data_IF_377877075363
#
_entry.id   IF_377877075363
#
_cell.length_a   1.000
_cell.length_b   1.000
_cell.length_c   1.000
_cell.angle_alpha   90.00
_cell.angle_beta   90.00
_cell.angle_gamma   90.00
#
_symmetry.space_group_name_H-M   'P 1'
#
loop_
_entity.id
_entity.type
_entity.pdbx_description
1 polymer ?
#
# COMPACT_ATOMS: atom_id res chain seq x y z
N UNK A 1 43.19 -3.43 -1.97
CA UNK A 1 42.53 -4.52 -1.79
C UNK A 1 41.26 -4.26 -2.96
N UNK A 2 40.80 -4.97 -3.77
CA UNK A 2 39.69 -4.98 -4.60
C UNK A 2 38.31 -4.84 -4.20
N UNK A 3 37.67 -4.36 -4.67
CA UNK A 3 36.80 -3.91 -4.35
C UNK A 3 35.43 -4.71 -4.61
N UNK A 4 35.58 -6.00 -4.99
CA UNK A 4 34.79 -7.06 -4.44
C UNK A 4 35.34 -7.95 -3.41
N UNK A 5 36.70 -7.79 -2.75
CA UNK A 5 36.84 -7.92 -1.32
C UNK A 5 36.42 -7.25 -0.49
N UNK A 6 36.24 -5.89 -1.10
CA UNK A 6 35.51 -4.84 0.14
C UNK A 6 34.34 -5.44 0.07
N UNK A 7 33.36 -5.66 -0.99
CA UNK A 7 32.21 -6.07 -0.60
C UNK A 7 31.70 -6.90 0.28
N UNK A 8 32.71 -8.32 -0.32
CA UNK A 8 32.86 -9.37 1.06
C UNK A 8 32.71 -9.21 2.70
N UNK A 9 33.77 -8.34 2.17
CA UNK A 9 33.43 -7.65 3.89
C UNK A 9 32.41 -7.06 4.28
N UNK A 10 32.19 -5.79 3.72
CA UNK A 10 30.76 -5.39 4.17
C UNK A 10 29.91 -6.29 4.15
N UNK A 11 29.55 -7.22 3.10
CA UNK A 11 28.12 -8.76 3.46
C UNK A 11 28.88 -9.10 4.96
N UNK A 12 29.64 -9.83 5.16
CA UNK A 12 30.00 -10.57 6.15
C UNK A 12 29.81 -8.92 7.19
N UNK A 13 29.91 -8.18 7.47
CA UNK A 13 29.87 -7.01 8.36
C UNK A 13 28.06 -6.94 8.29
N UNK A 14 27.00 -7.57 8.16
CA UNK A 14 25.69 -7.29 7.49
C UNK A 14 24.71 -6.66 8.31
N UNK A 15 25.09 -6.58 9.73
CA UNK A 15 24.89 -6.94 10.91
C UNK A 15 24.66 -5.33 11.42
N UNK A 16 25.67 -4.14 10.48
CA UNK A 16 26.11 -2.94 10.51
C UNK A 16 24.89 -2.13 9.51
N UNK A 17 24.31 -2.45 8.60
CA UNK A 17 24.00 -1.90 7.34
C UNK A 17 23.27 -0.91 7.82
N UNK A 18 22.92 -0.11 7.91
CA UNK A 18 23.34 0.46 6.45
C UNK A 18 24.58 1.26 6.64
N UNK A 19 25.81 1.21 7.46
CA UNK A 19 27.11 1.84 7.81
C UNK A 19 28.08 1.28 7.25
N UNK A 20 27.74 -0.42 6.96
CA UNK A 20 28.68 -0.69 6.16
C UNK A 20 28.59 -0.91 4.69
N UNK A 21 27.76 0.31 4.24
CA UNK A 21 28.16 -0.02 2.49
C UNK A 21 29.04 1.22 1.74
N UNK A 22 30.15 0.58 1.19
CA UNK A 22 31.18 1.07 0.50
C UNK A 22 30.95 2.59 -0.20
N UNK A 23 30.12 3.12 -0.47
CA UNK A 23 29.91 4.47 -1.22
C UNK A 23 28.23 4.54 -0.94
N UNK A 24 27.90 4.82 0.28
CA UNK A 24 27.04 5.70 1.17
C UNK A 24 26.62 7.10 0.66
N UNK A 25 25.72 7.61 0.10
CA UNK A 25 25.46 8.96 -0.53
C UNK A 25 25.30 9.64 1.11
N UNK A 26 24.78 9.15 1.70
CA UNK A 26 24.28 9.45 3.23
C UNK A 26 25.41 9.81 4.30
N UNK A 27 25.55 10.70 5.14
CA UNK A 27 26.90 11.07 5.97
C UNK A 27 26.81 9.98 7.40
N UNK A 28 27.43 9.78 7.84
CA UNK A 28 27.78 8.34 8.72
C UNK A 28 27.16 8.72 10.42
N UNK A 29 26.59 9.92 10.50
CA UNK A 29 25.32 9.98 11.65
C UNK A 29 24.25 9.75 11.16
N UNK A 30 23.99 9.91 9.95
CA UNK A 30 22.36 9.47 9.47
C UNK A 30 22.49 7.93 9.03
N UNK A 31 23.56 7.67 8.51
CA UNK A 31 23.11 5.79 8.63
C UNK A 31 23.70 5.36 10.15
N UNK A 32 23.80 5.67 10.93
CA UNK A 32 23.77 5.26 12.38
C UNK A 32 22.63 5.35 12.92
N UNK A 33 21.74 6.54 11.80
CA UNK A 33 20.45 6.54 13.01
C UNK A 33 19.45 5.56 12.40
N UNK A 34 19.80 5.24 11.17
CA UNK A 34 19.01 4.23 10.03
C UNK A 34 19.41 2.90 10.88
N UNK A 35 20.78 2.44 11.21
CA UNK A 35 20.90 1.30 11.78
C UNK A 35 20.78 1.29 13.44
N UNK A 36 19.93 2.23 14.08
CA UNK A 36 19.97 1.80 15.36
C UNK A 36 18.47 2.11 15.40
N UNK A 37 17.55 2.65 14.10
CA UNK A 37 15.78 2.45 13.86
C UNK A 37 15.36 1.12 13.69
N UNK A 38 16.30 0.44 12.76
CA UNK A 38 16.53 -1.20 12.62
C UNK A 38 16.56 -2.11 13.57
N UNK A 39 17.49 -1.29 14.28
CA UNK A 39 18.14 -2.26 15.78
C UNK A 39 16.79 -2.26 16.62
N UNK A 40 15.91 -1.25 16.67
CA UNK A 40 14.64 -1.25 17.58
C UNK A 40 13.75 -1.71 16.71
N UNK A 41 13.45 -2.08 15.87
CA UNK A 41 12.32 -2.29 14.92
C UNK A 41 11.93 -3.65 14.94
N UNK A 42 13.44 -4.16 14.87
CA UNK A 42 13.86 -5.70 14.50
C UNK A 42 12.67 -6.26 14.96
N UNK A 43 11.92 -6.88 16.09
CA UNK A 43 10.71 -7.85 16.37
C UNK A 43 9.65 -7.36 15.66
N UNK A 44 9.58 -6.23 15.35
CA UNK A 44 8.19 -5.95 14.80
C UNK A 44 8.11 -5.69 13.52
N UNK A 45 9.23 -5.76 12.82
CA UNK A 45 9.49 -5.95 11.65
C UNK A 45 9.87 -7.26 10.82
N UNK A 46 10.34 -7.70 11.57
CA UNK A 46 10.78 -9.43 10.42
C UNK A 46 10.26 -10.68 11.57
N UNK A 47 9.61 -11.82 10.64
CA UNK A 47 9.30 -12.69 11.72
C UNK A 47 9.84 -14.06 10.47
N UNK A 48 11.63 -14.41 10.66
CA UNK A 48 12.43 -15.43 10.44
C UNK A 48 11.76 -16.72 10.59
N UNK A 49 10.91 -16.70 10.97
CA UNK A 49 10.27 -18.15 11.29
C UNK A 49 9.45 -18.39 10.09
N UNK A 50 9.41 -17.70 9.39
CA UNK A 50 8.60 -17.85 8.18
C UNK A 50 9.06 -17.22 6.75
N UNK A 51 10.27 -17.35 7.39
CA UNK A 51 11.34 -16.56 5.84
C UNK A 51 10.49 -17.57 4.43
N UNK A 52 10.59 -16.41 3.77
CA UNK A 52 10.87 -16.53 2.23
C UNK A 52 10.72 -15.61 0.83
N UNK A 53 12.03 -15.22 1.10
CA UNK A 53 13.00 -14.75 -0.76
C UNK A 53 12.21 -15.28 -1.43
N UNK A 54 11.59 -14.81 -2.20
CA UNK A 54 11.46 -15.21 -3.64
C UNK A 54 11.92 -14.64 -4.65
N UNK A 55 12.44 -15.50 -5.59
CA UNK A 55 13.68 -14.84 -6.77
C UNK A 55 13.36 -15.26 -7.76
N UNK A 56 13.39 -14.19 -8.79
CA UNK A 56 13.47 -15.10 -10.54
C UNK A 56 14.49 -14.27 -11.06
N UNK A 57 15.09 -15.60 -12.04
CA UNK A 57 16.18 -15.02 -12.70
C UNK A 57 16.49 -15.24 -13.98
N UNK A 58 17.14 -14.77 -14.78
CA UNK A 58 17.19 -15.84 -16.22
C UNK A 58 17.97 -16.75 -15.38
N UNK A 59 17.44 -18.36 -16.95
CA UNK A 59 18.08 -19.32 -16.69
C UNK A 59 18.28 -20.01 -18.22
N UNK A 60 18.46 -21.29 -18.75
CA UNK A 60 18.34 -22.05 -19.55
C UNK A 60 17.21 -22.79 -19.46
N UNK A 61 16.19 -22.74 -18.66
CA UNK A 61 14.80 -23.72 -18.64
C UNK A 61 14.07 -23.33 -19.68
N UNK A 62 13.22 -23.71 -19.84
CA UNK A 62 12.22 -23.84 -21.34
C UNK A 62 11.56 -22.62 -21.22
N UNK A 63 11.16 -22.01 -20.21
CA UNK A 63 10.35 -20.94 -19.94
C UNK A 63 11.36 -19.40 -19.88
N UNK A 64 12.59 -19.62 -20.01
CA UNK A 64 13.93 -18.61 -19.68
C UNK A 64 14.32 -18.26 -18.32
N UNK A 65 13.69 -18.99 -17.78
CA UNK A 65 13.92 -18.17 -16.16
C UNK A 65 13.88 -19.25 -14.76
N UNK A 66 14.25 -19.44 -13.91
CA UNK A 66 14.15 -19.96 -12.68
C UNK A 66 13.30 -19.41 -11.37
N UNK A 67 12.52 -19.84 -11.03
CA UNK A 67 11.84 -19.52 -9.91
C UNK A 67 12.46 -20.33 -8.42
N UNK A 68 13.17 -19.34 -7.84
CA UNK A 68 13.38 -20.36 -6.15
C UNK A 68 13.19 -19.16 -4.97
N UNK A 69 12.48 -20.09 -3.90
CA UNK A 69 12.50 -19.15 -2.86
C UNK A 69 13.43 -19.64 -1.85
N UNK A 70 14.08 -18.93 -1.10
CA UNK A 70 14.68 -18.98 -0.25
C UNK A 70 14.35 -18.95 1.25
N UNK A 71 14.35 -19.99 1.41
CA UNK A 71 13.70 -20.07 3.44
C UNK A 71 14.60 -19.54 4.55
N UNK A 72 15.82 -19.34 4.37
CA UNK A 72 16.68 -19.13 5.52
C UNK A 72 18.34 -18.24 5.10
N UNK A 73 18.94 -17.27 5.91
CA UNK A 73 20.09 -16.73 5.33
C UNK A 73 21.00 -17.48 4.90
N UNK A 74 21.77 -18.60 5.08
CA UNK A 74 22.42 -19.42 4.55
C UNK A 74 22.34 -20.00 3.27
N UNK A 75 20.83 -20.54 2.65
CA UNK A 75 20.57 -20.69 1.61
C UNK A 75 20.45 -18.94 0.92
N UNK A 76 20.75 -18.23 1.14
CA UNK A 76 20.50 -16.51 0.43
C UNK A 76 21.89 -16.66 0.07
N UNK A 77 22.97 -16.56 1.73
CA UNK A 77 24.33 -16.47 1.32
C UNK A 77 24.55 -17.07 0.12
N UNK A 78 24.49 -18.50 0.02
CA UNK A 78 24.96 -19.31 -0.94
C UNK A 78 24.23 -18.98 -2.23
N UNK A 79 23.13 -18.50 -2.26
CA UNK A 79 23.09 -18.11 -3.58
C UNK A 79 23.58 -16.68 -4.46
N UNK A 80 23.48 -15.91 -3.44
CA UNK A 80 24.35 -14.34 -3.47
C UNK A 80 25.83 -14.47 -4.18
N UNK A 81 26.35 -15.29 -3.04
CA UNK A 81 27.80 -15.62 -3.35
C UNK A 81 28.47 -16.92 -4.39
N UNK A 82 27.61 -17.01 -5.00
CA UNK A 82 27.94 -18.11 -5.97
C UNK A 82 29.13 -17.45 -6.89
N UNK A 83 30.33 -18.17 -7.55
CA UNK A 83 31.19 -17.59 -8.52
C UNK A 83 30.62 -17.34 -9.51
N UNK A 84 29.63 -16.38 -9.86
CA UNK A 84 29.46 -15.59 -10.99
C UNK A 84 28.97 -14.46 -10.99
N UNK A 85 28.45 -13.79 -12.64
CA UNK A 85 28.42 -12.56 -12.65
C UNK A 85 26.65 -11.96 -12.07
N UNK A 86 26.61 -11.12 -12.02
CA UNK A 86 25.29 -10.87 -11.62
C UNK A 86 24.29 -11.33 -12.53
N UNK A 87 23.21 -11.29 -12.20
CA UNK A 87 21.73 -12.28 -13.61
C UNK A 87 21.90 -10.62 -14.66
N UNK A 88 21.15 -10.81 -15.78
CA UNK A 88 20.91 -9.83 -16.51
C UNK A 88 19.43 -8.93 -15.91
N UNK A 89 18.49 -9.63 -15.36
CA UNK A 89 17.61 -9.44 -14.40
C UNK A 89 17.48 -10.27 -13.35
N UNK A 90 16.97 -9.26 -12.13
CA UNK A 90 16.36 -10.31 -10.97
C UNK A 90 15.74 -9.64 -10.18
N UNK A 91 14.95 -10.28 -9.98
CA UNK A 91 13.20 -9.85 -9.46
C UNK A 91 13.53 -10.50 -8.37
N UNK A 92 13.04 -9.83 -7.37
CA UNK A 92 13.43 -10.16 -5.74
C UNK A 92 11.96 -9.46 -5.02
N UNK A 93 11.56 -10.64 -4.40
CA UNK A 93 10.07 -9.96 -3.36
C UNK A 93 10.48 -10.54 -1.92
N UNK A 94 10.12 -10.17 -1.54
CA UNK A 94 10.01 -10.34 0.10
C UNK A 94 8.07 -9.90 0.69
N UNK A 95 7.75 -10.68 1.08
CA UNK A 95 6.08 -10.88 1.26
C UNK A 95 5.91 -10.73 2.69
N UNK A 96 4.82 -10.00 3.26
CA UNK A 96 4.10 -10.09 4.25
C UNK A 96 2.66 -10.55 4.22
N UNK A 97 1.99 -11.61 5.46
CA UNK A 97 0.47 -12.05 5.14
C UNK A 97 -0.39 -10.94 4.89
N UNK A 98 -0.34 -9.91 6.19
CA UNK A 98 -1.20 -8.72 5.82
C UNK A 98 -0.31 -7.24 5.45
N UNK A 99 -1.37 -6.32 5.82
CA UNK A 99 -0.94 -4.60 5.96
C UNK A 99 -0.33 -4.79 7.20
N UNK A 100 -0.42 -5.30 8.50
CA UNK A 100 -0.10 -5.02 9.47
C UNK A 100 0.90 -6.49 10.02
N UNK A 101 1.57 -7.24 9.64
CA UNK A 101 1.87 -8.53 9.78
C UNK A 101 4.04 -8.03 9.59
N UNK A 102 4.54 -8.78 10.15
CA UNK A 102 5.69 -8.07 10.10
C UNK A 102 6.28 -9.12 8.35
N UNK A 103 7.46 -8.68 7.76
CA UNK A 103 8.03 -9.30 6.78
C UNK A 103 8.29 -10.40 6.97
N UNK A 104 8.56 -11.85 5.70
CA UNK A 104 8.41 -12.80 5.72
C UNK A 104 9.75 -13.13 5.33
N UNK A 105 11.02 -12.17 6.00
CA UNK A 105 12.25 -12.34 6.42
C UNK A 105 13.03 -11.92 7.00
N UNK A 106 13.91 -12.65 7.84
CA UNK A 106 15.10 -11.67 8.48
C UNK A 106 15.90 -11.02 8.58
N UNK A 107 15.83 -10.38 9.40
CA UNK A 107 17.00 -8.87 9.89
C UNK A 107 18.02 -9.44 8.99
N UNK A 108 18.84 -10.50 8.79
CA UNK A 108 19.83 -11.29 8.35
C UNK A 108 19.73 -11.09 6.74
N UNK A 109 18.96 -11.70 6.33
CA UNK A 109 18.71 -11.83 5.13
C UNK A 109 18.31 -10.71 4.31
N UNK A 110 17.60 -9.53 4.86
CA UNK A 110 17.35 -8.29 3.96
C UNK A 110 18.45 -7.72 4.26
N UNK A 111 19.56 -7.28 5.60
CA UNK A 111 20.36 -6.67 5.45
C UNK A 111 21.65 -7.22 4.88
N UNK A 112 21.68 -8.67 4.52
CA UNK A 112 22.86 -9.15 3.80
C UNK A 112 22.88 -8.54 2.20
N UNK A 113 21.73 -8.76 2.02
CA UNK A 113 20.82 -8.79 0.13
C UNK A 113 21.39 -7.15 0.26
N UNK A 114 20.83 -6.16 0.91
CA UNK A 114 20.91 -4.80 1.32
C UNK A 114 22.43 -4.65 0.72
N UNK A 115 23.64 -4.83 1.84
CA UNK A 115 24.77 -4.85 1.70
C UNK A 115 25.18 -5.62 0.39
N UNK A 116 24.70 -7.04 -0.14
CA UNK A 116 25.21 -7.34 -1.05
C UNK A 116 24.79 -6.82 -2.64
N UNK A 117 23.86 -5.69 -2.63
CA UNK A 117 23.09 -5.37 -3.59
C UNK A 117 24.21 -3.04 -3.29
N UNK A 118 24.30 -2.88 -2.94
CA UNK A 118 24.78 -1.84 -2.13
C UNK A 118 23.48 -1.10 -2.18
N UNK A 119 22.31 -1.69 -1.38
CA UNK A 119 20.97 -0.85 -1.76
C UNK A 119 21.02 0.59 -0.27
N UNK A 120 20.74 1.64 -0.70
CA UNK A 120 21.25 2.61 0.03
C UNK A 120 20.26 2.72 1.30
N UNK A 121 20.54 3.50 2.64
CA UNK A 121 19.78 3.81 3.47
C UNK A 121 18.19 4.24 3.42
N UNK A 122 18.38 5.33 2.15
CA UNK A 122 17.25 5.62 2.07
C UNK A 122 15.90 5.17 1.88
N UNK A 123 16.29 3.64 1.32
CA UNK A 123 15.17 2.39 1.33
C UNK A 123 14.47 2.11 2.52
N UNK A 124 14.99 2.29 3.92
CA UNK A 124 14.97 2.06 4.94
C UNK A 124 13.48 2.45 5.09
N UNK A 125 13.75 4.11 4.70
CA UNK A 125 12.08 4.94 4.94
C UNK A 125 11.18 4.07 4.14
N UNK A 126 10.80 3.50 3.40
CA UNK A 126 9.82 2.46 2.80
C UNK A 126 9.71 1.32 3.69
N UNK A 127 10.70 0.51 3.88
CA UNK A 127 10.66 -0.80 4.96
C UNK A 127 10.23 -0.36 6.18
N UNK A 128 10.42 0.92 6.86
CA UNK A 128 10.14 1.24 8.02
C UNK A 128 8.25 1.20 8.13
N UNK A 129 7.98 1.36 7.01
CA UNK A 129 6.44 1.46 7.04
C UNK A 129 5.77 0.18 7.19
N UNK A 130 6.43 -1.06 6.46
CA UNK A 130 5.99 -2.62 6.91
C UNK A 130 5.84 -3.07 8.53
N UNK A 131 5.58 -3.85 8.78
CA UNK A 131 5.52 -4.81 10.09
C UNK A 131 4.11 -4.34 11.00
N UNK A 132 4.49 -5.81 12.46
CA UNK A 132 3.33 -5.62 13.44
C UNK A 132 2.75 -4.35 13.61
N UNK A 133 1.83 -3.64 13.82
CA UNK A 133 1.17 -2.31 14.03
C UNK A 133 -0.69 -3.12 14.42
N UNK A 134 -0.65 -1.99 15.43
CA UNK A 134 -2.26 -2.30 16.23
C UNK A 134 -3.00 -1.23 15.16
N UNK A 135 -2.65 -0.14 14.23
CA UNK A 135 -2.78 0.63 13.70
C UNK A 135 -1.45 1.19 12.88
N UNK A 136 -2.86 1.66 11.34
CA UNK A 136 -2.15 2.22 10.48
C UNK A 136 -0.79 3.29 10.57
N UNK A 137 0.62 2.62 10.65
CA UNK A 137 1.33 3.68 11.09
C UNK A 137 1.96 4.35 9.20
N UNK A 138 2.34 5.51 9.51
CA UNK A 138 3.06 6.18 7.72
C UNK A 138 2.30 6.27 7.33
N UNK A 139 0.63 5.56 7.47
CA UNK A 139 0.29 6.31 5.70
C UNK A 139 0.26 7.50 5.19
N UNK A 140 0.94 8.44 5.77
CA UNK A 140 0.81 10.22 5.21
C UNK A 140 2.70 10.02 4.28
N UNK A 141 3.27 9.10 4.23
CA UNK A 141 4.34 8.66 3.88
C UNK A 141 4.16 8.49 2.78
N UNK A 142 4.35 9.27 1.58
CA UNK A 142 4.92 8.89 0.44
C UNK A 142 6.19 8.80 0.09
N UNK A 143 6.72 8.43 -0.93
CA UNK A 143 7.86 8.59 -1.09
C UNK A 143 8.34 8.32 -2.30
N UNK A 144 8.94 8.97 -3.50
CA UNK A 144 10.08 8.89 -4.95
C UNK A 144 11.13 9.29 -4.20
N UNK A 145 12.17 8.41 -4.29
CA UNK A 145 13.86 8.67 -4.53
C UNK A 145 14.44 8.14 -5.58
N UNK A 146 15.17 8.68 -6.18
CA UNK A 146 16.10 8.86 -7.14
C UNK A 146 17.59 9.34 -7.26
N UNK A 147 18.86 8.67 -7.62
CA UNK A 147 19.50 9.60 -7.99
C UNK A 147 20.55 8.28 -9.44
N UNK A 148 21.57 9.16 -9.91
CA UNK A 148 21.98 8.20 -11.13
C UNK A 148 24.17 8.62 -10.85
N UNK A 149 24.54 7.69 -11.29
CA UNK A 149 25.72 8.22 -11.61
C UNK A 149 26.61 8.50 -12.62
N UNK A 150 25.23 9.10 -13.59
CA UNK A 150 25.96 9.01 -15.28
C UNK A 150 26.84 10.23 -14.85
N UNK A 151 26.58 11.14 -14.32
CA UNK A 151 27.37 12.71 -14.45
C UNK A 151 29.32 12.51 -13.12
N UNK A 152 29.08 11.38 -12.62
CA UNK A 152 30.32 11.24 -11.75
C UNK A 152 31.89 10.66 -12.87
N UNK A 153 32.56 11.11 -11.81
CA UNK A 153 33.73 11.08 -12.14
C UNK A 153 33.97 9.83 -12.25
N UNK A 154 34.33 8.96 -13.15
CA UNK A 154 34.90 7.69 -13.60
C UNK A 154 35.82 7.14 -11.53
N UNK A 155 36.28 7.82 -11.57
CA UNK A 155 36.81 7.61 -9.91
C UNK A 155 36.16 7.07 -8.81
N UNK A 156 34.91 8.09 -8.92
CA UNK A 156 33.59 7.89 -7.89
C UNK A 156 32.55 6.52 -7.88
N UNK A 157 33.10 5.63 -8.96
CA UNK A 157 31.91 4.79 -9.80
C UNK A 157 32.81 3.52 -8.82
N UNK A 158 31.96 2.52 -8.30
CA UNK A 158 32.18 1.55 -7.63
C UNK A 158 31.34 0.41 -8.55
N UNK A 159 32.90 0.34 -9.14
CA UNK A 159 33.34 -0.78 -10.32
C UNK A 159 33.44 -2.25 -9.22
N UNK A 160 32.64 -3.58 -9.63
CA UNK A 160 32.87 -4.61 -8.96
C UNK A 160 32.78 -5.68 -10.34
N UNK A 161 34.10 -5.46 -11.22
CA UNK A 161 33.85 -6.29 -12.37
C UNK A 161 33.49 -8.04 -11.89
N UNK A 162 33.59 -8.67 -11.13
CA UNK A 162 33.86 -10.27 -10.48
C UNK A 162 32.14 -10.14 -10.96
N UNK A 163 31.62 -9.28 -10.67
CA UNK A 163 29.79 -9.43 -10.63
C UNK A 163 29.19 -8.63 -11.70
N UNK A 164 30.31 -8.11 -12.45
CA UNK A 164 29.64 -6.98 -13.75
C UNK A 164 28.68 -6.17 -13.81
N UNK A 165 29.56 -5.14 -12.36
CA UNK A 165 28.66 -4.44 -11.83
C UNK A 165 29.52 -2.96 -11.96
N UNK A 166 29.31 -2.05 -13.28
CA UNK A 166 30.35 -1.07 -13.91
C UNK A 166 29.87 0.56 -13.37
N UNK A 167 29.34 0.66 -11.53
CA UNK A 167 28.94 1.40 -11.26
C UNK A 167 28.35 2.79 -11.83
N UNK A 168 27.79 2.51 -12.97
CA UNK A 168 27.45 3.54 -13.84
C UNK A 168 25.77 3.23 -14.00
N UNK A 169 25.37 3.42 -12.66
CA UNK A 169 23.77 3.04 -12.78
C UNK A 169 22.87 4.47 -12.77
N UNK A 170 21.80 3.65 -12.63
CA UNK A 170 20.10 4.44 -12.10
C UNK A 170 19.65 3.63 -11.14
N UNK A 171 19.60 4.21 -9.59
CA UNK A 171 18.57 3.92 -8.57
C UNK A 171 17.09 4.54 -8.76
N UNK A 172 16.28 3.68 -8.42
CA UNK A 172 14.61 4.28 -8.19
C UNK A 172 14.20 3.98 -7.44
N UNK A 173 13.86 4.45 -6.51
CA UNK A 173 13.22 4.11 -5.12
C UNK A 173 11.57 4.41 -4.86
N UNK A 174 10.56 3.89 -4.74
CA UNK A 174 9.15 4.37 -4.72
C UNK A 174 8.52 3.77 -3.07
N UNK A 175 7.36 4.33 -3.00
CA UNK A 175 6.38 3.51 -1.98
C UNK A 175 4.96 3.46 -3.16
N UNK A 176 4.18 2.79 -3.02
CA UNK A 176 2.75 2.91 -3.81
C UNK A 176 1.83 1.93 -2.97
N UNK A 177 0.36 2.30 -3.06
CA UNK A 177 -0.54 2.00 -2.34
C UNK A 177 -1.66 1.61 -3.06
N UNK A 178 -2.48 0.37 -3.14
CA UNK A 178 -3.62 0.23 -3.45
C UNK A 178 -4.91 -0.22 -2.38
N UNK A 179 -5.90 -0.41 -2.84
CA UNK A 179 -7.06 -1.18 -2.22
C UNK A 179 -7.01 -2.92 -2.77
N UNK A 180 -7.25 -3.47 -2.07
CA UNK A 180 -7.37 -5.43 -2.30
C UNK A 180 -8.65 -5.38 -1.51
N UNK A 181 -9.27 -6.58 -1.48
CA UNK A 181 -10.72 -7.54 -0.66
C UNK A 181 -9.88 -8.04 -0.33
N UNK A 182 -9.74 -8.57 1.29
CA UNK A 182 -9.61 -9.49 2.21
C UNK A 182 -9.97 -10.70 1.64
N UNK A 183 -9.43 -12.23 1.58
CA UNK A 183 -10.00 -13.23 1.24
C UNK A 183 -10.90 -14.19 2.39
N UNK A 184 -10.39 -13.49 3.18
CA UNK A 184 -10.14 -13.94 5.05
C UNK A 184 -12.06 -14.01 5.26
N UNK A 185 -13.01 -15.01 4.97
CA UNK A 185 -13.61 -15.85 5.48
C UNK A 185 -14.49 -15.21 6.40
N UNK A 186 -15.63 -14.72 5.76
CA UNK A 186 -17.39 -14.47 6.52
C UNK A 186 -17.87 -14.15 5.64
N UNK A 187 -17.56 -14.63 4.03
CA UNK A 187 -18.73 -13.68 2.90
C UNK A 187 -18.94 -11.99 2.90
N UNK A 188 -18.55 -11.76 4.16
CA UNK A 188 -18.18 -9.94 4.06
C UNK A 188 -17.29 -9.57 3.06
N UNK A 189 -17.38 -9.03 1.99
CA UNK A 189 -16.50 -7.99 1.25
C UNK A 189 -15.49 -6.87 2.34
N UNK A 190 -14.20 -7.64 2.92
CA UNK A 190 -13.34 -6.62 3.45
C UNK A 190 -12.42 -6.00 2.71
N UNK A 191 -12.55 -4.81 2.42
CA UNK A 191 -11.62 -3.60 1.88
C UNK A 191 -10.40 -3.48 2.70
N UNK A 192 -9.13 -3.64 2.12
CA UNK A 192 -7.47 -3.03 2.89
C UNK A 192 -6.73 -2.24 1.96
N UNK A 193 -6.34 -0.92 2.15
CA UNK A 193 -5.64 -0.62 2.03
C UNK A 193 -3.72 -1.30 2.14
N UNK A 194 -3.16 -1.83 1.02
CA UNK A 194 -2.21 -2.46 0.88
C UNK A 194 -0.96 -1.85 0.34
N UNK A 195 0.20 -1.61 0.58
CA UNK A 195 1.32 -1.17 0.10
C UNK A 195 2.43 -1.96 -0.54
N UNK A 196 3.63 -1.12 -1.23
CA UNK A 196 4.16 -1.66 -1.96
C UNK A 196 5.43 -1.02 -1.77
N UNK A 197 6.96 -1.16 -1.70
CA UNK A 197 7.96 -0.66 -1.88
C UNK A 197 8.76 -1.41 -2.17
N UNK A 198 8.95 -0.61 -3.78
CA UNK A 198 10.14 -0.89 -4.63
C UNK A 198 11.31 -0.11 -4.85
N UNK A 199 12.76 -0.76 -4.42
CA UNK A 199 13.73 -0.34 -5.13
C UNK A 199 14.32 -1.06 -6.44
N UNK A 200 14.81 -0.02 -7.43
CA UNK A 200 14.98 -0.84 -8.66
C UNK A 200 16.34 -0.12 -8.96
N UNK A 201 17.15 -0.95 -9.74
CA UNK A 201 18.67 -0.60 -10.14
C UNK A 201 18.88 -0.80 -11.54
N UNK A 202 19.52 0.14 -12.43
CA UNK A 202 19.52 -0.68 -13.47
C UNK A 202 21.43 0.23 -13.85
N UNK A 203 21.97 -0.76 -14.36
CA UNK A 203 23.20 -0.55 -14.71
C UNK A 203 23.44 -0.37 -16.36
N UNK A 204 23.90 0.77 -16.66
CA UNK A 204 23.65 1.16 -18.19
C UNK A 204 24.99 0.55 -18.89
N UNK A 205 26.10 0.12 -18.52
CA UNK A 205 27.21 -0.83 -19.43
C UNK A 205 26.79 -1.90 -19.58
N UNK A 206 26.44 -2.82 -18.47
CA UNK A 206 26.11 -3.89 -18.38
C UNK A 206 24.46 -4.49 -19.06
N UNK A 207 23.86 -3.54 -18.70
CA UNK A 207 22.58 -3.69 -18.95
C UNK A 207 21.77 -4.63 -18.19
N UNK A 208 22.03 -4.76 -16.65
CA UNK A 208 21.29 -5.18 -15.76
C UNK A 208 20.53 -4.70 -15.06
N UNK A 209 19.59 -5.17 -14.51
CA UNK A 209 18.43 -4.70 -13.70
C UNK A 209 18.29 -5.51 -12.28
N UNK A 210 17.84 -4.71 -11.20
CA UNK A 210 17.51 -5.53 -9.85
C UNK A 210 16.62 -5.15 -9.66
N UNK A 211 15.40 -5.56 -8.86
CA UNK A 211 14.55 -4.88 -8.22
C UNK A 211 14.35 -5.59 -7.37
N UNK A 212 13.94 -5.07 -6.19
CA UNK A 212 13.77 -5.91 -4.75
C UNK A 212 12.24 -4.96 -4.63
N UNK A 213 11.65 -5.95 -4.28
CA UNK A 213 9.85 -5.73 -4.32
C UNK A 213 9.60 -6.26 -2.78
N UNK A 214 9.10 -5.52 -1.64
CA UNK A 214 8.89 -5.79 -0.33
C UNK A 214 7.05 -5.37 -0.57
N UNK A 215 6.45 -6.08 -0.19
CA UNK A 215 4.86 -6.05 -0.74
C UNK A 215 3.78 -6.94 0.31
N UNK A 216 2.95 -6.40 1.11
CA UNK A 216 1.98 -6.68 1.99
C UNK A 216 1.42 -7.66 0.90
N UNK A 217 1.69 -9.75 1.27
CA UNK A 217 0.75 -10.46 0.35
C UNK A 217 1.84 -10.38 -1.21
N UNK A 218 1.00 -11.63 -2.25
CA UNK A 218 2.14 -12.42 -2.78
C UNK A 218 1.51 -11.78 -4.39
N UNK A 219 0.23 -11.17 -4.27
CA UNK A 219 -0.56 -10.62 -5.61
C UNK A 219 0.80 -9.75 -6.34
N UNK A 220 1.48 -9.01 -5.87
CA UNK A 220 2.81 -8.69 -6.94
C UNK A 220 3.47 -9.73 -7.75
N UNK A 221 3.94 -10.67 -6.52
CA UNK A 221 4.67 -11.87 -7.64
C UNK A 221 4.15 -12.63 -8.52
N UNK A 222 2.69 -12.66 -7.83
CA UNK A 222 1.80 -13.73 -9.14
C UNK A 222 1.42 -12.24 -10.30
N UNK A 223 1.30 -10.82 -10.04
CA UNK A 223 0.95 -10.23 -11.39
C UNK A 223 2.50 -10.29 -12.04
N UNK A 224 3.67 -10.50 -11.23
CA UNK A 224 4.54 -10.14 -12.41
C UNK A 224 4.91 -11.75 -13.09
N UNK A 225 4.65 -12.57 -12.87
CA UNK A 225 4.51 -13.82 -13.45
C UNK A 225 3.38 -14.20 -14.50
N UNK A 226 2.25 -13.30 -14.48
CA UNK A 226 1.25 -12.97 -15.23
C UNK A 226 1.77 -12.30 -16.56
N UNK A 227 2.39 -11.08 -16.10
CA UNK A 227 2.74 -10.01 -17.16
C UNK A 227 3.65 -10.66 -18.04
N UNK A 228 4.62 -11.40 -17.36
CA UNK A 228 5.93 -11.80 -17.92
C UNK A 228 5.57 -13.31 -18.94
N UNK A 229 4.13 -13.89 -18.89
CA UNK A 229 3.76 -14.73 -19.44
C UNK A 229 3.31 -14.21 -20.58
N UNK A 230 2.95 -12.71 -20.72
CA UNK A 230 1.96 -11.94 -21.32
C UNK A 230 2.84 -11.21 -22.56
N UNK A 231 3.79 -10.73 -21.86
CA UNK A 231 4.46 -9.43 -22.59
C UNK A 231 5.77 -10.55 -22.83
N UNK A 232 6.06 -10.23 -23.80
CA UNK A 232 7.59 -11.11 -25.01
C UNK A 232 8.76 -9.94 -24.61
N UNK A 233 8.59 -8.74 -24.20
CA UNK A 233 10.06 -7.96 -23.78
C UNK A 233 10.08 -8.04 -22.53
N UNK A 234 8.86 -8.44 -21.61
CA UNK A 234 9.46 -8.66 -20.10
C UNK A 234 10.14 -10.68 -19.88
N UNK A 235 9.39 -11.21 -20.78
CA UNK A 235 9.92 -12.94 -21.03
C UNK A 235 11.61 -12.71 -21.60
N UNK A 236 11.61 -11.33 -22.57
CA UNK A 236 13.01 -12.13 -23.47
C UNK A 236 13.81 -11.06 -22.19
N UNK A 237 13.95 -10.02 -21.10
CA UNK A 237 14.66 -9.56 -20.48
C UNK A 237 14.99 -10.68 -19.66
N UNK A 238 13.81 -11.61 -18.95
CA UNK A 238 14.22 -13.04 -18.16
C UNK A 238 15.05 -13.79 -19.33
N UNK A 239 14.87 -14.25 -20.67
CA UNK A 239 16.05 -15.07 -21.35
C UNK A 239 16.99 -14.63 -21.68
N UNK A 240 18.11 -15.60 -22.15
CA UNK A 240 19.54 -14.64 -22.70
C UNK A 240 19.34 -13.74 -23.85
N UNK A 241 18.06 -14.15 -24.45
CA UNK A 241 17.75 -13.13 -25.63
C UNK A 241 18.16 -11.35 -25.18
N UNK A 242 18.51 -10.92 -26.43
CA UNK A 242 18.70 -9.62 -26.35
C UNK A 242 18.18 -8.06 -26.56
N UNK A 243 17.10 -8.84 -26.30
CA UNK A 243 16.12 -7.80 -26.89
C UNK A 243 15.43 -6.67 -25.59
N UNK A 244 15.97 -5.04 -25.94
CA UNK A 244 16.15 -4.45 -25.19
C UNK A 244 15.72 -4.31 -23.67
N UNK A 245 16.80 -4.56 -22.70
CA UNK A 245 16.62 -4.72 -21.53
C UNK A 245 16.31 -3.23 -20.84
N UNK A 246 16.45 -1.98 -21.26
CA UNK A 246 15.65 -0.96 -20.83
C UNK A 246 14.24 -0.47 -20.98
N UNK A 247 13.46 -1.40 -22.23
CA UNK A 247 12.17 -1.09 -22.40
C UNK A 247 11.45 -2.17 -21.53
N UNK A 248 12.00 -3.52 -21.16
CA UNK A 248 11.82 -4.33 -20.16
C UNK A 248 11.64 -3.82 -18.58
N UNK A 249 12.57 -2.78 -18.41
CA UNK A 249 12.60 -1.94 -17.39
C UNK A 249 11.55 -1.06 -17.04
N UNK A 250 11.21 -0.30 -17.86
CA UNK A 250 10.34 0.24 -18.05
C UNK A 250 8.51 -0.16 -18.21
N UNK A 251 8.31 -1.52 -18.55
CA UNK A 251 7.26 -2.86 -18.70
C UNK A 251 7.02 -2.96 -17.14
N UNK A 252 8.36 -3.42 -16.76
CA UNK A 252 8.37 -3.66 -15.25
C UNK A 252 7.65 -2.59 -14.37
N UNK A 253 8.31 -1.55 -14.13
CA UNK A 253 7.48 -0.05 -13.85
C UNK A 253 6.03 -0.30 -13.93
N UNK A 254 5.76 -0.32 -15.18
CA UNK A 254 4.44 -0.13 -15.51
C UNK A 254 3.38 -1.23 -15.25
N UNK A 255 3.87 -2.25 -14.51
CA UNK A 255 3.52 -3.57 -13.70
C UNK A 255 3.52 -3.40 -12.55
N UNK A 256 3.99 -2.61 -11.95
CA UNK A 256 4.29 -1.96 -10.07
C UNK A 256 3.12 -0.66 -10.40
N UNK A 257 3.05 0.21 -11.72
CA UNK A 257 2.11 1.36 -11.71
C UNK A 257 0.70 1.03 -12.08
N UNK A 258 0.26 -0.04 -12.14
CA UNK A 258 -1.08 -0.54 -12.59
C UNK A 258 -1.71 -0.91 -11.55
N UNK A 259 -0.70 -1.43 -10.91
CA UNK A 259 -1.86 -1.50 -9.40
C UNK A 259 -2.64 -0.55 -8.66
N UNK A 260 -1.43 0.53 -8.68
CA UNK A 260 -1.84 1.29 -7.86
C UNK A 260 -3.21 2.43 -8.14
N UNK A 261 -4.33 1.72 -9.56
CA UNK A 261 -4.91 2.28 -9.77
C UNK A 261 -6.05 1.17 -9.25
N UNK A 262 -6.09 -0.12 -9.61
CA UNK A 262 -6.74 -1.29 -9.50
C UNK A 262 -7.53 -0.69 -8.24
N UNK A 263 -8.54 -1.39 -8.55
CA UNK A 263 -9.66 -1.72 -7.59
C UNK A 263 -10.41 -0.57 -6.86
N UNK A 264 -9.77 0.72 -7.05
CA UNK A 264 -10.18 1.74 -6.66
C UNK A 264 -12.07 2.10 -7.34
N UNK A 265 -12.27 1.76 -8.07
CA UNK A 265 -13.52 1.79 -8.62
C UNK A 265 -14.46 1.02 -7.94
N UNK A 266 -14.28 -0.18 -7.83
CA UNK A 266 -14.94 -0.99 -6.97
C UNK A 266 -15.05 -1.12 -5.27
N UNK A 267 -14.04 -0.35 -5.05
CA UNK A 267 -14.02 0.11 -3.28
C UNK A 267 -14.72 1.71 -3.23
N UNK A 268 -14.52 1.99 -4.17
CA UNK A 268 -15.90 3.06 -3.76
C UNK A 268 -17.33 2.95 -4.08
N UNK A 269 -17.17 2.03 -4.97
CA UNK A 269 -18.87 1.29 -5.27
C UNK A 269 -19.09 0.83 -3.99
N UNK A 270 -18.49 0.00 -3.41
CA UNK A 270 -18.64 -0.45 -2.27
C UNK A 270 -19.19 0.20 -1.15
N UNK A 271 -17.99 1.02 -0.82
CA UNK A 271 -18.31 2.60 -0.11
C UNK A 271 -19.07 2.92 0.09
N UNK A 272 -19.62 3.50 -1.27
CA UNK A 272 -20.69 4.19 -1.25
C UNK A 272 -22.13 3.49 -0.52
N UNK A 273 -22.14 2.10 -1.36
CA UNK A 273 -23.34 1.47 -0.64
C UNK A 273 -23.47 1.04 0.16
N UNK A 274 -22.63 0.81 1.26
CA UNK A 274 -22.46 0.47 2.47
C UNK A 274 -22.75 1.58 3.30
N UNK A 275 -22.90 3.27 3.03
CA UNK A 275 -22.82 4.59 3.32
C UNK A 275 -24.61 4.60 3.05
N UNK A 276 -25.24 4.23 1.87
CA UNK A 276 -26.69 4.08 1.69
C UNK A 276 -27.35 3.45 2.48
N UNK A 277 -26.77 2.23 2.40
CA UNK A 277 -27.73 1.41 3.22
C UNK A 277 -27.73 1.99 5.02
N UNK A 278 -26.48 2.60 5.65
CA UNK A 278 -26.39 3.03 6.93
C UNK A 278 -27.45 4.11 6.75
N UNK A 279 -27.29 4.99 6.20
CA UNK A 279 -28.41 6.53 5.79
C UNK A 279 -29.73 5.87 5.92
N UNK A 280 -30.33 4.57 5.25
CA UNK A 280 -31.56 4.37 4.88
C UNK A 280 -31.62 3.94 6.25
N UNK A 281 -30.83 2.79 6.93
CA UNK A 281 -31.49 2.61 8.66
C UNK A 281 -31.64 3.74 9.17
N UNK A 282 -30.99 4.59 9.35
CA UNK A 282 -30.76 5.66 10.38
C UNK A 282 -32.18 6.43 9.85
N UNK A 283 -33.17 7.28 8.54
CA UNK A 283 -33.78 7.16 8.25
C UNK A 283 -35.13 6.44 8.52
N UNK A 284 -34.84 5.16 8.43
CA UNK A 284 -36.21 4.66 8.97
C UNK A 284 -36.21 4.36 10.55
N UNK A 285 -34.99 4.39 11.10
CA UNK A 285 -35.71 4.57 12.78
C UNK A 285 -35.54 6.12 13.34
N UNK A 286 -35.82 6.91 12.27
CA UNK A 286 -35.83 8.23 12.94
C UNK A 286 -37.65 8.14 12.48
N UNK A 287 -38.19 8.04 11.02
CA UNK A 287 -38.72 7.24 10.79
C UNK A 287 -39.83 6.94 12.46
N UNK A 288 -39.79 5.73 13.00
CA UNK A 288 -40.55 4.96 14.47
C UNK A 288 -40.93 6.03 15.09
N UNK A 289 -39.23 7.04 15.49
CA UNK A 289 -39.05 7.96 16.71
C UNK A 289 -40.50 8.41 16.52
N UNK A 290 -41.10 9.21 15.33
CA UNK A 290 -42.11 10.22 15.66
C UNK A 290 -43.14 9.83 15.95
N UNK A 291 -44.04 10.18 16.99
CA UNK A 291 -45.17 9.61 17.39
C UNK A 291 -46.50 10.35 16.45
N UNK A 292 -47.34 9.32 16.06
CA UNK A 292 -48.49 9.89 15.15
C UNK A 292 -48.89 10.80 15.25
N UNK A 293 -49.03 11.35 14.68
CA UNK A 293 -50.01 12.94 14.32
C UNK A 293 -51.19 13.28 15.29
N UNK A 294 -51.27 13.67 16.21
CA UNK A 294 -52.61 13.73 16.91
C UNK A 294 -53.34 13.96 16.20
N UNK A 295 -54.37 13.12 16.34
CA UNK A 295 -55.87 12.83 15.53
C UNK A 295 -56.73 12.10 16.16
N UNK A 296 -57.19 12.46 16.96
CA UNK A 296 -59.05 12.78 17.05
C UNK A 296 -59.18 11.39 18.10
N UNK A 297 -59.54 11.59 19.18
CA UNK A 297 -60.54 10.75 19.81
C UNK A 297 -60.36 10.04 21.54
N UNK A 298 -60.16 10.72 21.96
CA UNK A 298 -60.37 10.53 23.54
C UNK A 298 -61.91 9.61 23.46
N UNK A 299 -61.91 8.10 23.31
CA UNK A 299 -63.15 7.52 24.24
C UNK A 299 -62.58 7.07 25.35
N UNK A 300 -63.52 7.21 26.20
CA UNK A 300 -63.46 7.32 27.55
C UNK A 300 -63.92 5.97 27.72
N UNK A 301 -63.27 4.96 27.65
CA UNK A 301 -63.51 3.65 28.20
C UNK A 301 -63.59 3.23 29.59
N UNK A 302 -64.77 2.65 30.32
CA UNK A 302 -65.32 2.91 31.92
C UNK A 302 -64.33 1.91 32.15
N UNK A 303 -63.59 2.24 33.11
CA UNK A 303 -63.39 0.75 34.06
C UNK A 303 -64.01 0.39 35.14
N UNK A 304 -64.88 -0.98 34.54
CA UNK A 304 -65.38 -1.55 35.47
C UNK A 304 -64.48 -2.76 36.37
N UNK A 305 -64.27 -2.42 37.30
CA UNK A 305 -63.44 -3.50 38.34
C UNK A 305 -64.41 -4.82 38.56
N UNK A 306 -63.84 -6.24 37.79
CA UNK A 306 -63.94 -7.20 38.91
C UNK A 306 -62.74 -7.94 38.43
N UNK A 307 -61.64 -8.67 39.65
CA UNK A 307 -61.12 -9.91 40.11
C UNK A 307 -60.58 -10.59 38.70
N UNK A 308 -59.29 -10.98 38.96
CA UNK A 308 -58.92 -12.89 38.56
C UNK A 308 -58.32 -13.31 37.54
N UNK A 309 -57.16 -13.30 37.14
CA UNK A 309 -56.24 -13.93 36.82
C UNK A 309 -54.95 -13.76 36.11
N UNK A 310 -53.51 -14.24 36.99
CA UNK A 310 -52.31 -13.88 35.97
C UNK A 310 -51.90 -14.59 34.46
N UNK A 311 -51.35 -13.43 33.76
CA UNK A 311 -50.59 -13.67 32.54
C UNK A 311 -50.78 -12.52 31.51
N UNK A 312 -49.85 -12.33 30.91
CA UNK A 312 -48.24 -12.26 31.12
C UNK A 312 -48.10 -10.69 30.53
N UNK A 313 -48.30 -9.78 31.87
CA UNK A 313 -48.33 -8.17 31.60
C UNK A 313 -46.83 -7.74 31.18
N UNK A 314 -46.20 -8.45 32.03
CA UNK A 314 -44.38 -9.01 31.97
C UNK A 314 -43.64 -9.54 30.94
N UNK A 315 -44.23 -9.99 29.91
CA UNK A 315 -43.55 -10.06 28.62
C UNK A 315 -43.76 -9.08 27.83
N UNK A 316 -44.46 -8.43 27.32
CA UNK A 316 -44.85 -7.18 26.71
C UNK A 316 -43.93 -6.07 27.09
N UNK A 317 -44.00 -5.50 28.58
CA UNK A 317 -43.06 -4.56 29.10
C UNK A 317 -41.54 -4.91 28.71
N UNK A 318 -41.24 -5.80 29.04
CA UNK A 318 -39.70 -6.62 28.46
C UNK A 318 -39.69 -5.92 27.17
N UNK A 319 -40.31 -6.71 26.16
CA UNK A 319 -40.36 -6.36 24.74
C UNK A 319 -39.81 -4.55 24.54
N UNK A 320 -40.82 -4.17 25.06
CA UNK A 320 -41.08 -2.35 25.00
C UNK A 320 -39.83 -1.72 25.44
N UNK A 321 -38.99 -2.78 26.57
CA UNK A 321 -38.04 -1.83 27.04
C UNK A 321 -36.72 -2.48 26.42
N UNK A 322 -36.72 -3.86 25.70
CA UNK A 322 -35.66 -3.88 25.11
C UNK A 322 -35.58 -3.09 23.65
N UNK A 323 -37.08 -2.67 22.92
CA UNK A 323 -37.16 -2.02 21.63
C UNK A 323 -36.74 -0.39 22.06
N UNK A 324 -37.04 -0.18 23.55
CA UNK A 324 -36.84 1.46 23.37
C UNK A 324 -35.12 1.04 24.33
N UNK A 325 -34.47 0.28 24.66
CA UNK A 325 -32.99 0.07 24.79
C UNK A 325 -32.14 -0.22 23.87
N UNK A 326 -32.94 -0.62 22.37
CA UNK A 326 -32.21 -0.52 21.31
C UNK A 326 -32.48 0.91 20.55
N UNK A 327 -33.76 1.34 20.55
CA UNK A 327 -34.08 2.55 19.45
C UNK A 327 -33.19 3.52 20.28
N UNK A 328 -32.17 3.55 21.45
CA UNK A 328 -31.71 4.24 22.07
C UNK A 328 -29.96 3.97 22.03
N UNK A 329 -30.03 2.69 21.64
CA UNK A 329 -27.87 2.44 21.35
C UNK A 329 -28.33 2.19 20.05
N UNK A 330 -29.19 2.48 19.40
CA UNK A 330 -29.00 2.05 17.65
C UNK A 330 -28.11 3.90 16.84
N UNK A 331 -28.63 4.85 16.81
CA UNK A 331 -28.50 5.84 16.80
C UNK A 331 -27.30 6.04 16.95
N UNK A 332 -26.68 5.97 17.84
CA UNK A 332 -24.84 6.22 18.39
C UNK A 332 -24.24 5.26 17.82
N UNK A 333 -24.42 4.18 17.42
CA UNK A 333 -23.37 3.01 16.91
C UNK A 333 -23.65 3.02 15.33
N UNK A 334 -24.48 3.55 14.49
CA UNK A 334 -25.04 4.20 13.12
C UNK A 334 -24.16 5.47 13.01
N UNK A 335 -23.88 6.51 14.08
CA UNK A 335 -23.54 7.52 14.15
C UNK A 335 -21.79 7.30 14.35
N UNK A 336 -21.43 6.06 14.76
CA UNK A 336 -19.83 5.92 15.17
C UNK A 336 -19.54 5.50 13.65
N UNK A 337 -20.34 4.53 13.03
CA UNK A 337 -20.21 3.92 11.69
C UNK A 337 -20.17 5.20 10.18
N UNK A 338 -20.94 5.92 10.31
CA UNK A 338 -21.30 7.27 9.98
C UNK A 338 -19.78 7.96 9.64
N UNK A 339 -18.94 8.47 11.43
CA UNK A 339 -17.62 9.00 11.34
C UNK A 339 -16.56 8.06 10.80
N UNK A 340 -17.18 6.53 10.86
CA UNK A 340 -16.17 5.51 10.43
C UNK A 340 -15.98 5.72 8.49
N UNK A 341 -16.54 6.18 8.35
CA UNK A 341 -16.59 6.16 6.46
C UNK A 341 -16.17 7.64 6.46
N UNK A 342 -16.16 8.46 6.74
CA UNK A 342 -15.56 9.64 6.80
C UNK A 342 -13.95 9.72 7.05
N UNK A 343 -13.77 8.82 7.78
CA UNK A 343 -11.83 8.62 7.83
C UNK A 343 -11.98 7.63 6.81
N UNK A 344 -12.31 6.76 6.57
CA UNK A 344 -12.13 5.97 5.40
C UNK A 344 -12.14 6.68 4.33
N UNK A 345 -13.04 7.50 4.48
CA UNK A 345 -12.82 8.50 2.87
C UNK A 345 -11.96 9.01 2.70
N UNK A 346 -11.39 9.71 3.56
CA UNK A 346 -10.04 11.03 3.71
C UNK A 346 -9.05 10.11 3.82
N UNK A 347 -8.76 9.25 4.17
CA UNK A 347 -7.02 7.83 4.20
C UNK A 347 -7.45 7.50 2.48
N UNK A 348 -8.57 7.15 2.11
CA UNK A 348 -8.64 7.30 0.59
C UNK A 348 -8.03 7.93 -0.18
N UNK A 349 -8.38 8.99 0.05
CA UNK A 349 -8.03 10.69 -0.82
C UNK A 349 -6.69 10.66 -0.35
N UNK A 350 -6.46 10.85 0.09
CA UNK A 350 -4.53 11.22 0.68
C UNK A 350 -3.86 9.75 0.31
N UNK A 351 -4.37 8.44 0.46
CA UNK A 351 -3.17 7.63 -0.60
C UNK A 351 -3.42 7.54 -1.83
N UNK A 352 -4.02 7.60 -2.56
CA UNK A 352 -4.46 8.36 -4.01
C UNK A 352 -3.82 9.88 -4.73
N UNK A 353 -4.30 10.96 -3.47
CA UNK A 353 -2.84 11.94 -3.67
C UNK A 353 -1.44 11.42 -4.08
N UNK A 354 -1.13 10.51 -2.75
CA UNK A 354 0.53 10.65 -2.48
C UNK A 354 0.99 9.54 -3.63
N UNK A 355 0.25 8.50 -4.29
CA UNK A 355 0.38 7.64 -5.46
C UNK A 355 0.62 8.73 -6.98
N UNK A 356 -0.82 9.79 -7.17
CA UNK A 356 -0.50 10.30 -8.23
C UNK A 356 1.15 11.48 -7.63
N UNK A 357 0.98 11.62 -6.44
CA UNK A 357 2.80 12.47 -6.67
C UNK A 357 3.62 11.74 -6.93
N UNK A 358 3.84 10.52 -6.42
CA UNK A 358 4.98 8.98 -6.48
C UNK A 358 4.91 9.02 -8.13
N UNK A 359 3.56 9.01 -8.78
CA UNK A 359 3.43 9.08 -10.55
C UNK A 359 4.11 10.04 -10.85
N UNK A 360 4.26 11.05 -10.87
CA UNK A 360 4.26 12.75 -11.22
C UNK A 360 6.19 12.73 -10.71
N UNK A 361 7.00 12.18 -9.57
CA UNK A 361 8.07 12.18 -9.77
C UNK A 361 8.96 11.04 -10.36
N UNK A 362 8.02 9.76 -10.59
CA UNK A 362 9.02 8.48 -11.82
C UNK A 362 8.43 9.50 -12.94
N UNK A 363 7.71 9.57 -13.34
CA UNK A 363 7.10 10.49 -15.18
C UNK A 363 8.14 11.84 -15.13
N UNK A 364 8.96 12.59 -14.38
CA UNK A 364 9.80 13.66 -14.13
C UNK A 364 10.87 13.08 -14.10
N UNK A 365 11.42 12.39 -13.63
CA UNK A 365 12.96 11.28 -13.42
C UNK A 365 12.93 10.78 -14.82
N UNK A 366 12.06 10.06 -15.34
CA UNK A 366 12.20 9.33 -16.71
C UNK A 366 12.56 10.31 -17.82
N UNK A 367 11.93 11.52 -17.80
CA UNK A 367 11.60 12.65 -18.72
C UNK A 367 13.10 13.14 -18.57
N UNK A 368 13.67 13.47 -17.15
CA UNK A 368 15.16 14.37 -17.04
C UNK A 368 15.57 12.87 -17.88
N UNK A 369 15.73 11.82 -17.36
CA UNK A 369 16.86 10.78 -17.87
C UNK A 369 16.87 10.84 -19.49
N UNK A 370 16.05 11.04 -19.93
CA UNK A 370 15.80 11.43 -21.64
C UNK A 370 16.67 12.51 -22.27
N UNK A 371 16.64 13.60 -21.57
CA UNK A 371 16.86 15.09 -21.81
C UNK A 371 18.64 15.01 -21.45
N UNK A 372 19.55 13.59 -20.84
CA UNK A 372 20.63 13.79 -20.27
C UNK A 372 21.62 13.79 -21.65
N UNK A 373 22.66 14.63 -21.99
CA UNK A 373 23.48 14.54 -22.94
C UNK A 373 24.96 13.58 -22.52
N UNK A 374 24.39 12.93 -21.25
CA UNK A 374 25.79 12.03 -21.41
C UNK A 374 25.40 10.61 -20.92
N UNK A 375 24.07 10.21 -21.85
CA UNK A 375 24.09 8.50 -21.55
C UNK A 375 24.59 7.77 -22.48
N UNK A 376 25.18 6.61 -22.22
CA UNK A 376 25.95 5.98 -23.41
C UNK A 376 24.71 5.72 -24.55
N UNK A 377 26.06 5.80 -25.60
CA UNK A 377 25.61 5.93 -27.12
C UNK A 377 24.85 4.35 -27.61
N UNK A 378 25.33 3.07 -26.88
CA UNK A 378 24.35 2.28 -26.97
C UNK A 378 22.98 2.20 -26.57
N UNK A 379 22.86 2.69 -25.83
CA UNK A 379 21.19 2.75 -24.62
C UNK A 379 20.56 4.18 -25.87
N UNK A 380 21.05 4.95 -26.80
CA UNK A 380 20.69 6.12 -26.84
C UNK A 380 20.10 5.38 -28.72
N UNK A 381 18.83 4.68 -28.54
CA UNK A 381 18.63 3.88 -30.08
C UNK A 381 17.21 4.91 -30.48
N UNK A 382 17.06 4.88 -31.68
CA UNK A 382 15.38 5.42 -31.54
C UNK A 382 14.35 4.60 -30.58
N UNK A 383 14.77 3.40 -30.57
CA UNK A 383 13.71 2.98 -29.83
C UNK A 383 13.46 3.19 -28.44
N UNK A 384 14.83 3.40 -27.57
CA UNK A 384 14.68 4.24 -26.32
C UNK A 384 14.01 5.64 -26.23
N UNK A 385 13.50 6.48 -26.94
CA UNK A 385 12.58 7.73 -26.41
C UNK A 385 11.32 7.41 -27.26
N UNK A 386 11.25 6.29 -27.98
CA UNK A 386 9.70 5.94 -28.40
C UNK A 386 9.51 4.83 -27.23
N UNK A 387 10.21 4.10 -26.62
CA UNK A 387 10.07 3.72 -25.23
C UNK A 387 9.44 4.10 -23.68
N UNK A 388 10.09 5.26 -23.72
CA UNK A 388 9.83 6.37 -23.28
C UNK A 388 8.46 7.05 -23.23
N UNK A 389 8.77 7.79 -23.99
CA UNK A 389 7.27 8.26 -24.68
C UNK A 389 6.28 7.25 -24.34
N UNK A 390 6.13 6.25 -24.59
CA UNK A 390 5.30 5.35 -24.77
C UNK A 390 4.36 4.97 -22.85
N UNK A 391 5.82 4.81 -22.27
CA UNK A 391 5.75 5.00 -21.12
C UNK A 391 5.33 5.98 -20.32
N UNK A 392 5.54 6.54 -20.66
CA UNK A 392 5.25 8.17 -20.30
C UNK A 392 3.39 8.76 -20.42
N UNK A 393 3.26 8.21 -21.52
CA UNK A 393 1.58 8.12 -21.67
C UNK A 393 0.94 7.36 -21.31
N UNK A 394 1.21 6.35 -20.82
CA UNK A 394 0.88 5.59 -20.03
C UNK A 394 0.38 5.85 -18.39
N UNK A 395 1.90 6.19 -17.65
CA UNK A 395 1.85 7.11 -16.50
C UNK A 395 0.31 7.94 -16.54
N UNK A 396 0.44 8.92 -17.58
CA UNK A 396 -0.36 9.78 -17.59
C UNK A 396 -1.66 9.24 -17.78
N UNK A 397 -2.09 8.35 -18.25
CA UNK A 397 -3.13 7.94 -17.92
C UNK A 397 -3.33 7.12 -16.88
N UNK A 398 -2.91 6.48 -15.84
CA UNK A 398 -3.42 6.24 -14.60
C UNK A 398 -3.18 7.58 -13.49
N UNK A 399 -2.05 8.48 -13.94
CA UNK A 399 -2.79 9.64 -13.37
C UNK A 399 -3.88 10.18 -13.50
N UNK A 400 -4.55 10.54 -14.54
CA UNK A 400 -6.18 10.48 -15.11
C UNK A 400 -6.69 9.81 -14.21
N UNK A 401 -6.48 8.77 -14.38
CA UNK A 401 -7.66 7.44 -13.32
C UNK A 401 -7.84 8.15 -12.39
N UNK A 402 -6.57 8.21 -11.64
CA UNK A 402 -6.96 8.34 -10.47
C UNK A 402 -7.30 9.73 -9.92
N UNK A 403 -7.23 10.63 -10.59
CA UNK A 403 -7.58 12.14 -10.38
C UNK A 403 -8.93 12.25 -10.46
N UNK A 404 -9.73 11.24 -11.34
CA UNK A 404 -11.05 10.46 -11.53
C UNK A 404 -11.68 10.21 -9.82
N UNK A 405 -10.71 9.28 -9.48
CA UNK A 405 -11.22 9.00 -8.21
C UNK A 405 -11.02 9.86 -7.04
N UNK A 406 -10.16 10.74 -6.87
CA UNK A 406 -9.71 11.75 -6.28
C UNK A 406 -11.69 12.73 -6.44
N UNK A 407 -11.52 13.06 -7.46
CA UNK A 407 -13.51 13.61 -7.44
C UNK A 407 -14.63 13.06 -7.22
N UNK A 408 -14.31 11.52 -7.57
CA UNK A 408 -15.08 10.71 -7.03
C UNK A 408 -15.97 10.89 -5.29
N UNK A 409 -14.25 10.62 -4.82
CA UNK A 409 -14.17 10.62 -3.40
C UNK A 409 -14.62 11.54 -2.79
N UNK A 410 -14.09 12.80 -3.27
CA UNK A 410 -14.46 14.17 -2.66
C UNK A 410 -16.07 14.27 -2.89
N UNK A 411 -16.77 13.95 -3.97
CA UNK A 411 -18.47 14.44 -4.58
C UNK A 411 -18.72 12.91 -3.50
N UNK A 412 -18.64 11.73 -3.13
CA UNK A 412 -19.40 10.96 -1.61
C UNK A 412 -19.07 11.54 -1.03
N UNK A 413 -17.99 12.33 -0.02
CA UNK A 413 -17.64 12.78 0.74
C UNK A 413 -18.27 14.05 0.92
N UNK A 414 -18.78 14.52 0.49
CA UNK A 414 -19.60 15.78 0.22
C UNK A 414 -20.99 15.85 0.56
N UNK A 415 -21.88 14.73 -0.42
CA UNK A 415 -23.03 14.30 0.10
C UNK A 415 -23.29 13.47 1.15
N UNK A 416 -22.37 12.97 1.73
CA UNK A 416 -22.28 12.41 3.22
C UNK A 416 -22.10 13.51 4.15
N UNK A 417 -21.92 14.63 4.27
CA UNK A 417 -21.63 15.77 4.75
C UNK A 417 -23.31 16.37 4.99
N UNK A 418 -23.61 16.62 3.80
CA UNK A 418 -24.74 17.21 3.74
C UNK A 418 -26.29 15.82 4.31
N UNK A 419 -26.06 14.86 3.73
CA UNK A 419 -26.96 12.98 4.40
C UNK A 419 -26.80 13.38 6.04
N UNK A 420 -25.12 13.82 6.82
CA UNK A 420 -25.42 13.60 7.91
C UNK A 420 -25.88 14.67 9.13
N UNK A 421 -25.73 16.12 8.06
CA UNK A 421 -26.52 17.03 8.54
C UNK A 421 -27.97 17.10 8.55
N UNK A 422 -28.65 17.08 7.59
CA UNK A 422 -29.84 16.30 7.59
C UNK A 422 -30.62 15.55 8.96
N UNK A 423 -29.58 14.42 9.18
CA UNK A 423 -30.24 13.27 9.81
C UNK A 423 -29.84 13.75 11.37
N UNK A 424 -28.41 14.76 11.55
CA UNK A 424 -28.19 15.52 13.19
C UNK A 424 -29.28 16.39 13.69
N UNK A 425 -29.62 17.36 12.41
CA UNK A 425 -30.94 18.75 12.77
C UNK A 425 -32.21 17.86 13.17
N UNK A 426 -32.20 16.66 12.87
CA UNK A 426 -33.84 16.09 13.28
C UNK A 426 -33.72 15.31 14.76
N UNK A 427 -32.43 14.82 14.94
CA UNK A 427 -31.78 14.35 16.74
C UNK A 427 -31.90 15.01 17.43
N UNK A 428 -31.16 16.25 17.32
CA UNK A 428 -31.42 17.39 18.07
C UNK A 428 -32.97 18.27 18.13
N UNK A 429 -33.50 18.34 17.27
CA UNK A 429 -34.93 19.13 17.16
C UNK A 429 -36.22 17.94 18.84
N UNK A 430 -35.98 16.84 18.25
CA UNK A 430 -36.71 15.78 19.03
C UNK A 430 -36.80 16.40 20.54
N UNK A 431 -35.50 16.76 20.86
CA UNK A 431 -35.00 16.62 22.74
C UNK A 431 -35.70 18.30 22.87
N UNK A 432 -36.00 18.94 21.80
CA UNK A 432 -36.35 20.01 22.45
C UNK A 432 -38.23 20.11 22.76
N UNK A 433 -38.50 19.72 22.18
CA UNK A 433 -40.24 19.52 22.75
C UNK A 433 -40.97 18.92 23.53
N UNK A 434 -40.31 18.40 24.47
CA UNK A 434 -40.43 17.88 25.69
C UNK A 434 -40.40 18.53 27.28
N UNK A 435 -40.05 20.10 27.33
CA UNK A 435 -39.56 20.78 28.32
C UNK A 435 -40.44 22.51 27.98
N UNK A 436 -42.03 22.02 28.04
CA UNK A 436 -42.33 23.42 28.31
C UNK A 436 -43.93 22.91 29.24
N UNK A 437 -43.77 22.30 30.36
CA UNK A 437 -44.86 22.55 31.03
C UNK A 437 -45.23 24.18 31.80
N UNK A 438 -45.92 24.90 31.33
CA UNK A 438 -46.22 26.61 32.24
C UNK A 438 -47.08 26.17 33.55
N UNK A 439 -45.80 26.07 34.62
CA UNK A 439 -46.08 26.63 36.00
C UNK A 439 -45.95 27.93 36.07
N UNK A 440 -47.18 28.86 36.43
CA UNK A 440 -47.15 29.66 37.17
C UNK A 440 -48.90 29.57 37.61
N UNK A 441 -49.27 29.48 38.59
CA UNK A 441 -49.91 30.41 39.12
C UNK A 441 -49.38 30.78 40.85
N UNK A 442 -49.11 32.04 41.28
CA UNK A 442 -49.68 32.09 42.65
C UNK A 442 -50.77 33.22 42.90
N UNK A 443 -51.37 32.69 44.18
CA UNK A 443 -52.33 33.35 45.71
C UNK A 443 -53.00 34.71 44.71
#
# INVERSE_FOLDING_TARGET
>A
MDSYQLLKRSCEEWSTYPSNLLRPDQRRNDLENYRLVLDASERQLFQASTEGVHIIEPSDSPNGYTEQTIANPSALRKHLQQNRKDPQSSLIFINSNGPYTPLNCSRESLTFMCSHYQIPASFLDFVSSFGHSSEPQDYHMSGFTSYDTIENPSSSLLEIQQLGRSGLEQVVQYMLRSVERSTEGTGNIKWEIRQMAVHHKYDFVHRKALWLNVKTNDIMYKRMKEAMAEDPILNSALSKDMSSPFAATLRTHLVHLEWCDKSWREYICDTEAEIRKTLKGLKAAQAKKSPVEHGGGWRQTKISETDGLQRPVSRRLTEEIEDLTYLDRFPFRESEKLNSFFERLEKSLLVIQLNIQTLRDISDHYENLANRDNLPSELVTRSFFSDLDSFSHRIGRIQKNLEIRVTQLKSLMSWLRKERELVGVFFFSVDHCTLLTPTSLPV
#
